data_IF_119752705536
#
_entry.id   IF_119752705536
#
_cell.length_a   1.000
_cell.length_b   1.000
_cell.length_c   1.000
_cell.angle_alpha   90.00
_cell.angle_beta   90.00
_cell.angle_gamma   90.00
#
_symmetry.space_group_name_H-M   'P 1'
#
loop_
_entity.id
_entity.type
_entity.pdbx_description
1 polymer ?
#
# COMPACT_ATOMS: atom_id res chain seq x y z
N UNK A 1 52.99 12.25 -3.65
CA UNK A 1 51.40 11.48 -3.82
C UNK A 1 51.01 10.78 -2.34
N UNK A 2 51.66 11.20 -1.21
CA UNK A 2 51.39 11.44 0.09
C UNK A 2 49.87 12.66 0.39
N UNK A 3 49.88 13.49 -0.38
CA UNK A 3 49.06 14.90 -0.08
C UNK A 3 47.35 13.99 -0.81
N UNK A 4 47.76 13.34 -1.71
CA UNK A 4 46.34 12.63 -2.33
C UNK A 4 46.01 11.57 -1.62
N UNK A 5 46.59 11.00 -1.16
CA UNK A 5 45.66 9.92 -0.14
C UNK A 5 45.32 10.66 1.74
N UNK A 6 45.80 11.54 2.04
CA UNK A 6 45.32 12.19 3.03
C UNK A 6 44.22 12.94 2.77
N UNK A 7 43.90 13.38 1.79
CA UNK A 7 42.70 14.19 1.01
C UNK A 7 41.94 13.27 1.11
N UNK A 8 41.73 11.71 0.11
CA UNK A 8 40.89 10.93 -0.05
C UNK A 8 40.54 10.28 1.55
N UNK A 9 41.29 10.28 2.37
CA UNK A 9 41.23 9.87 4.11
C UNK A 9 40.00 11.01 4.68
N UNK A 10 40.35 12.26 4.23
CA UNK A 10 39.51 13.31 4.78
C UNK A 10 37.76 13.01 4.70
N UNK A 11 38.15 13.00 2.92
CA UNK A 11 36.94 13.06 2.44
C UNK A 11 35.82 11.76 2.41
N UNK A 12 36.69 10.71 2.72
CA UNK A 12 35.84 9.39 3.20
C UNK A 12 35.35 9.61 4.64
N UNK A 13 36.41 9.91 5.65
CA UNK A 13 35.92 10.65 6.88
C UNK A 13 34.54 11.13 7.20
N UNK A 14 34.35 12.39 6.22
CA UNK A 14 33.38 13.20 6.27
C UNK A 14 32.30 12.94 5.79
N UNK A 15 32.62 12.27 4.85
CA UNK A 15 30.85 11.48 3.98
C UNK A 15 30.71 10.72 5.29
N UNK A 16 31.32 9.70 6.17
CA UNK A 16 31.14 9.03 7.06
C UNK A 16 30.26 9.83 8.38
N UNK A 17 30.86 10.54 8.40
CA UNK A 17 30.22 11.38 9.28
C UNK A 17 29.10 11.77 9.28
N UNK A 18 28.73 12.51 7.91
CA UNK A 18 27.13 13.19 7.23
C UNK A 18 26.46 12.52 7.10
N UNK A 19 26.29 10.83 6.51
CA UNK A 19 26.31 9.65 6.53
C UNK A 19 24.79 9.46 8.49
N UNK A 20 26.16 9.36 8.99
CA UNK A 20 25.69 9.07 10.78
C UNK A 20 25.14 10.13 11.45
N UNK A 21 25.16 11.97 10.93
CA UNK A 21 24.36 12.78 10.84
C UNK A 21 22.91 13.05 10.50
N UNK A 22 22.88 12.07 9.23
CA UNK A 22 21.51 12.45 8.50
C UNK A 22 21.04 10.89 9.31
N UNK A 23 22.15 9.89 9.12
CA UNK A 23 20.51 8.67 9.78
C UNK A 23 20.35 9.22 10.97
N UNK A 24 20.98 10.10 12.12
CA UNK A 24 20.29 10.31 13.46
C UNK A 24 19.17 11.65 13.20
N UNK A 25 19.50 12.16 11.86
CA UNK A 25 17.76 13.32 12.14
C UNK A 25 16.78 12.60 11.04
N UNK A 26 17.06 11.23 10.65
CA UNK A 26 15.86 10.63 9.98
C UNK A 26 15.55 9.75 11.27
N UNK A 27 15.69 8.79 12.28
CA UNK A 27 15.53 8.99 13.19
C UNK A 27 14.24 9.48 14.24
N UNK A 28 15.25 10.92 14.58
CA UNK A 28 13.92 11.78 15.59
C UNK A 28 12.79 12.08 14.43
N UNK A 29 13.08 12.19 13.22
CA UNK A 29 11.31 12.92 12.32
C UNK A 29 10.82 11.63 12.09
N UNK A 30 11.38 10.21 12.60
CA UNK A 30 10.63 9.58 12.51
C UNK A 30 9.67 8.92 13.49
N UNK A 31 10.79 9.51 14.28
CA UNK A 31 10.48 9.06 16.17
C UNK A 31 8.43 10.72 16.10
N UNK A 32 9.00 11.50 15.42
CA UNK A 32 8.03 12.82 15.59
C UNK A 32 6.97 12.17 14.89
N UNK A 33 7.13 11.74 13.54
CA UNK A 33 6.20 11.33 12.21
C UNK A 33 5.11 10.21 13.62
N UNK A 34 5.64 9.23 14.12
CA UNK A 34 5.06 8.42 14.62
C UNK A 34 4.31 8.85 15.61
N UNK A 35 4.76 9.89 16.76
CA UNK A 35 3.94 10.24 17.47
C UNK A 35 2.69 11.17 16.41
N UNK A 36 3.08 11.92 15.76
CA UNK A 36 1.62 13.11 14.79
C UNK A 36 0.59 11.48 14.56
N UNK A 37 0.77 10.63 14.21
CA UNK A 37 -0.11 9.34 13.49
C UNK A 37 -0.88 9.05 14.82
N UNK A 38 -0.18 8.66 15.51
CA UNK A 38 -0.96 8.22 16.85
C UNK A 38 -1.94 9.02 17.37
N UNK A 39 -1.45 10.41 17.25
CA UNK A 39 -2.10 11.51 17.76
C UNK A 39 -3.77 12.28 17.05
N UNK A 40 -3.14 11.67 16.15
CA UNK A 40 -4.63 11.53 14.73
C UNK A 40 -5.38 10.83 14.64
N UNK A 41 -5.13 9.73 15.17
CA UNK A 41 -6.17 8.18 15.18
C UNK A 41 -6.88 8.44 16.51
N UNK A 42 -6.24 9.30 18.03
CA UNK A 42 -7.29 9.21 18.95
C UNK A 42 -7.97 10.41 18.21
N UNK A 43 -7.87 11.20 18.10
CA UNK A 43 -9.01 12.68 17.54
C UNK A 43 -9.56 12.31 16.70
N UNK A 44 -9.67 11.13 15.61
CA UNK A 44 -10.33 10.91 15.05
C UNK A 44 -11.52 9.88 15.76
N UNK A 45 -10.65 9.20 16.55
CA UNK A 45 -11.72 8.80 17.44
C UNK A 45 -12.85 9.27 18.09
N UNK A 46 -12.41 10.43 19.06
CA UNK A 46 -13.31 11.54 19.59
C UNK A 46 -14.31 12.25 18.65
N UNK A 47 -14.02 12.57 17.29
CA UNK A 47 -14.76 12.83 16.65
C UNK A 47 -15.84 11.99 16.22
N UNK A 48 -15.32 10.54 15.87
CA UNK A 48 -16.30 9.73 15.59
C UNK A 48 -17.52 9.62 16.49
N UNK A 49 -16.79 9.68 17.79
CA UNK A 49 -17.92 9.39 19.05
C UNK A 49 -18.79 10.50 19.27
N UNK A 50 -18.38 12.00 19.01
CA UNK A 50 -19.07 13.01 18.92
C UNK A 50 -19.91 12.84 17.55
N UNK A 51 -19.68 12.35 16.33
CA UNK A 51 -20.86 12.65 15.03
C UNK A 51 -22.14 11.62 15.53
N UNK A 52 -21.57 10.70 16.40
CA UNK A 52 -22.42 9.22 16.15
C UNK A 52 -23.48 9.91 17.47
N UNK A 53 -22.81 10.88 18.36
CA UNK A 53 -23.79 11.38 19.76
C UNK A 53 -24.48 12.53 19.00
N UNK A 54 -24.52 13.02 18.42
CA UNK A 54 -24.84 14.11 17.39
C UNK A 54 -26.24 13.71 16.30
N UNK A 55 -25.81 12.83 15.91
CA UNK A 55 -26.59 11.87 14.94
C UNK A 55 -27.90 11.64 15.61
N UNK A 56 -27.45 10.55 16.63
CA UNK A 56 -28.62 10.54 17.20
C UNK A 56 -29.32 11.21 17.97
N UNK A 57 -29.03 12.32 18.73
CA UNK A 57 -30.19 13.55 19.09
C UNK A 57 -30.49 14.29 17.91
N UNK A 58 -29.76 13.96 16.83
CA UNK A 58 -30.35 14.78 16.01
C UNK A 58 -31.69 13.72 14.81
N UNK A 59 -31.72 12.82 15.16
CA UNK A 59 -32.50 11.57 14.23
C UNK A 59 -33.54 11.23 15.83
N UNK A 60 -33.51 11.50 16.89
CA UNK A 60 -34.23 11.61 17.87
C UNK A 60 -35.43 12.93 17.76
N UNK A 61 -34.53 14.07 17.74
CA UNK A 61 -35.40 15.42 17.24
C UNK A 61 -36.43 15.32 16.05
N UNK A 62 -35.52 14.82 14.98
CA UNK A 62 -36.90 14.61 13.57
C UNK A 62 -37.56 13.92 13.95
N UNK A 63 -37.76 13.00 14.87
CA UNK A 63 -38.75 11.99 14.79
C UNK A 63 -40.22 12.34 15.94
N UNK A 64 -39.78 13.49 16.62
CA UNK A 64 -40.73 13.92 17.28
C UNK A 64 -41.66 15.56 16.28
N UNK A 65 -42.50 15.80 16.39
CA UNK A 65 -43.23 16.40 15.30
C UNK A 65 -42.67 18.42 15.62
N UNK A 66 -42.48 18.39 17.16
CA UNK A 66 -42.18 19.70 17.60
C UNK A 66 -40.59 20.09 16.95
N UNK A 67 -39.71 18.72 16.73
CA UNK A 67 -38.08 19.05 16.56
C UNK A 67 -37.96 19.02 14.84
N UNK A 68 -39.04 18.59 13.90
CA UNK A 68 -38.97 18.89 13.01
C UNK A 68 -39.34 20.55 12.71
N UNK A 69 -40.23 21.02 13.70
CA UNK A 69 -40.08 22.39 13.17
C UNK A 69 -39.01 23.40 13.80
N UNK A 70 -38.45 22.69 15.08
CA UNK A 70 -37.35 23.66 15.84
C UNK A 70 -35.77 23.46 14.35
N UNK A 71 -35.47 21.97 13.90
CA UNK A 71 -35.15 21.64 13.07
C UNK A 71 -34.92 23.01 12.15
N UNK A 72 -36.26 23.11 11.03
CA UNK A 72 -36.32 23.97 10.05
C UNK A 72 -36.10 25.67 10.15
N UNK A 73 -36.26 25.70 11.62
CA UNK A 73 -35.98 27.27 12.10
C UNK A 73 -34.34 27.41 12.31
N UNK A 74 -33.72 26.20 13.02
CA UNK A 74 -32.46 26.25 13.14
C UNK A 74 -31.48 26.47 11.84
N UNK A 75 -31.96 25.17 10.65
CA UNK A 75 -31.65 25.33 9.26
C UNK A 75 -31.62 27.00 8.61
N UNK A 76 -32.69 27.31 8.55
CA UNK A 76 -32.62 29.01 8.22
C UNK A 76 -31.83 29.81 8.78
N UNK A 77 -31.97 29.61 10.25
CA UNK A 77 -31.02 30.91 10.97
C UNK A 77 -29.51 30.44 10.89
N UNK A 78 -29.43 29.49 10.83
CA UNK A 78 -27.92 29.03 11.00
C UNK A 78 -27.04 29.07 9.75
N UNK A 79 -28.19 29.25 8.35
CA UNK A 79 -27.37 29.27 6.71
C UNK A 79 -27.31 31.16 6.70
N UNK A 80 -27.79 31.85 7.13
CA UNK A 80 -27.75 33.23 7.64
C UNK A 80 -26.55 33.62 8.37
N UNK A 81 -26.24 33.11 9.27
CA UNK A 81 -25.30 33.30 10.66
C UNK A 81 -23.65 32.27 9.35
N UNK A 82 -23.61 31.62 9.13
CA UNK A 82 -22.84 30.81 8.15
C UNK A 82 -22.13 31.35 7.53
N UNK A 83 -22.86 31.88 6.40
CA UNK A 83 -22.74 32.23 4.79
C UNK A 83 -21.96 33.83 5.57
N UNK A 84 -22.58 34.57 6.57
CA UNK A 84 -21.41 35.55 6.74
C UNK A 84 -19.99 35.13 7.28
N UNK A 85 -19.81 34.24 8.16
CA UNK A 85 -18.51 33.78 8.46
C UNK A 85 -17.59 33.22 7.95
N UNK A 86 -17.96 32.85 6.61
CA UNK A 86 -17.41 32.19 5.60
C UNK A 86 -17.04 33.50 4.85
N UNK A 87 -17.11 34.38 3.94
CA UNK A 87 -17.46 35.69 3.53
C UNK A 87 -16.01 36.42 3.96
N UNK A 88 -16.34 36.67 6.13
CA UNK A 88 -15.52 37.10 6.35
C UNK A 88 -13.34 36.32 6.43
N UNK A 89 -13.95 34.80 6.31
CA UNK A 89 -12.47 33.85 6.58
C UNK A 89 -11.87 33.87 5.40
N UNK A 90 -12.54 34.12 4.22
CA UNK A 90 -12.11 34.15 2.79
C UNK A 90 -11.18 35.27 2.65
N UNK A 91 -11.38 36.24 3.45
CA UNK A 91 -10.11 37.22 3.05
C UNK A 91 -8.52 36.81 3.99
N UNK A 92 -9.51 36.40 5.34
CA UNK A 92 -7.73 36.02 6.10
C UNK A 92 -7.31 35.05 4.97
N UNK A 93 -7.65 34.17 4.58
CA UNK A 93 -7.24 32.67 4.23
C UNK A 93 -6.22 33.16 2.83
N UNK A 94 -6.60 34.05 2.02
CA UNK A 94 -6.06 34.63 1.12
C UNK A 94 -5.01 35.50 1.12
N UNK A 95 -4.40 36.31 2.42
CA UNK A 95 -3.46 36.96 2.91
C UNK A 95 -2.64 35.76 3.50
N UNK A 96 -2.81 35.21 4.21
CA UNK A 96 -1.74 33.53 4.37
C UNK A 96 -1.38 32.62 3.41
N UNK A 97 -2.17 33.08 2.43
CA UNK A 97 -1.46 32.55 1.07
C UNK A 97 -0.21 33.30 0.46
N UNK A 98 -0.61 34.63 0.33
CA UNK A 98 0.45 35.57 -0.19
C UNK A 98 1.91 35.23 0.40
N UNK A 99 1.38 35.14 1.73
CA UNK A 99 2.64 35.19 3.09
C UNK A 99 3.67 33.75 2.73
N UNK A 100 2.74 32.59 2.19
CA UNK A 100 3.45 31.50 2.37
C UNK A 100 4.42 31.37 0.43
N UNK A 101 3.64 31.98 -0.24
CA UNK A 101 4.55 32.44 -1.84
C UNK A 101 5.61 33.21 -1.43
N UNK A 102 5.31 34.13 -0.85
CA UNK A 102 6.58 35.25 -0.67
C UNK A 102 7.93 34.19 0.15
N UNK A 103 7.74 33.51 1.03
CA UNK A 103 8.55 32.82 1.86
C UNK A 103 9.26 31.49 0.75
N UNK A 104 8.45 31.08 0.24
CA UNK A 104 9.19 30.18 -1.12
C UNK A 104 10.15 30.86 -1.95
N UNK A 105 9.77 32.08 -2.29
CA UNK A 105 10.09 32.71 -3.21
C UNK A 105 12.19 33.18 -3.00
N UNK A 106 11.71 33.97 -1.11
CA UNK A 106 13.24 33.87 -0.79
C UNK A 106 14.12 32.87 -0.33
N UNK A 107 13.27 31.55 -0.66
CA UNK A 107 14.45 30.23 -0.45
C UNK A 107 15.32 28.86 -1.32
N UNK A 108 14.50 30.29 -2.66
CA UNK A 108 15.30 29.50 -3.78
C UNK A 108 16.63 30.37 -4.16
N UNK A 109 17.74 29.74 -4.05
CA UNK A 109 18.68 30.37 -4.59
C UNK A 109 19.06 30.95 -5.84
N UNK A 110 18.70 32.02 -6.27
CA UNK A 110 18.56 32.53 -7.71
C UNK A 110 20.26 32.12 -8.19
N UNK A 111 20.25 31.34 -9.07
CA UNK A 111 21.45 31.30 -10.18
C UNK A 111 20.75 31.55 -10.99
N UNK A 112 22.59 32.56 -11.85
CA UNK A 112 22.04 33.65 -13.36
C UNK A 112 21.22 34.48 -13.82
N UNK A 113 22.08 35.59 -13.41
CA UNK A 113 21.82 36.83 -14.09
C UNK A 113 22.08 36.78 -15.96
N UNK A 114 21.39 37.56 -16.57
CA UNK A 114 21.59 38.13 -17.99
C UNK A 114 22.02 37.33 -18.80
N UNK A 115 21.11 37.17 -19.68
CA UNK A 115 21.33 37.27 -21.34
C UNK A 115 19.70 37.80 -22.03
N UNK A 116 19.70 38.98 -22.05
CA UNK A 116 18.94 39.61 -23.46
C UNK A 116 18.93 39.00 -25.00
N UNK A 117 17.81 38.02 -24.97
CA UNK A 117 17.68 38.67 -26.75
C UNK A 117 15.99 38.81 -27.12
N UNK A 118 16.06 39.83 -28.05
CA UNK A 118 14.56 40.47 -28.68
C UNK A 118 13.65 39.03 -28.32
N UNK A 119 12.47 39.58 -28.41
CA UNK A 119 11.24 39.55 -29.23
C UNK A 119 11.18 39.63 -30.77
N UNK A 120 11.17 38.16 -31.53
CA UNK A 120 10.40 38.60 -32.78
C UNK A 120 9.66 37.83 -33.23
N UNK A 121 8.31 38.41 -33.72
CA UNK A 121 6.68 38.17 -33.89
C UNK A 121 6.17 37.68 -34.98
N UNK A 122 6.53 36.43 -35.64
CA UNK A 122 5.47 35.91 -37.03
C UNK A 122 4.60 35.02 -36.69
N UNK A 123 3.74 35.06 -36.27
CA UNK A 123 2.35 34.50 -37.03
C UNK A 123 2.11 33.35 -38.14
N UNK A 124 1.57 32.59 -37.74
CA UNK A 124 0.14 31.57 -38.43
C UNK A 124 1.42 30.77 -39.60
N UNK A 125 0.91 29.69 -39.42
CA UNK A 125 0.16 29.02 -39.87
C UNK A 125 -0.34 27.49 -40.15
N UNK A 126 -1.22 27.30 -39.44
CA UNK A 126 -1.63 25.54 -39.13
C UNK A 126 -2.12 25.15 -41.13
N UNK A 127 -1.34 23.92 -41.31
CA UNK A 127 -1.95 23.10 -42.88
C UNK A 127 -2.00 21.84 -41.83
N UNK A 128 -3.09 20.96 -42.47
CA UNK A 128 -3.49 19.51 -42.86
C UNK A 128 -3.61 19.10 -44.48
N UNK A 129 -2.64 17.75 -44.41
CA UNK A 129 -3.19 17.53 -45.31
C UNK A 129 -1.97 15.97 -44.93
N UNK A 130 -2.55 14.65 -45.35
CA UNK A 130 -3.38 14.01 -45.76
C UNK A 130 -2.65 13.11 -47.10
N UNK A 131 -3.08 11.85 -46.99
CA UNK A 131 -2.90 10.98 -48.04
C UNK A 131 -1.64 10.27 -48.28
N UNK A 132 -1.63 8.43 -48.22
CA UNK A 132 -2.67 8.04 -48.52
C UNK A 132 -2.05 5.86 -47.62
N UNK A 133 -3.13 5.43 -47.77
CA UNK A 133 -3.04 4.17 -47.40
C UNK A 133 -3.18 3.18 -48.95
N UNK A 134 -2.05 1.88 -48.56
CA UNK A 134 -2.76 1.16 -49.93
C UNK A 134 -1.85 -0.21 -49.53
N UNK A 135 -2.60 -1.22 -48.63
CA UNK A 135 -3.21 -2.85 -49.19
C UNK A 135 -1.90 -3.71 -49.70
N UNK A 136 -1.67 -5.19 -49.40
CA UNK A 136 -2.26 -6.27 -49.16
C UNK A 136 -1.88 -7.06 -48.95
N UNK A 137 -2.61 -8.39 -48.43
CA UNK A 137 -1.71 -9.81 -48.69
C UNK A 137 -1.67 -10.55 -47.80
N UNK A 138 -1.24 -11.78 -47.49
CA UNK A 138 -2.17 -12.85 -47.64
C UNK A 138 -2.01 -14.33 -46.58
N UNK A 139 -3.35 -14.68 -46.29
CA UNK A 139 -3.20 -15.96 -45.35
C UNK A 139 -2.98 -17.25 -46.13
N UNK A 140 -1.88 -18.21 -45.72
CA UNK A 140 -2.72 -19.25 -45.67
C UNK A 140 -2.86 -20.23 -44.36
N UNK A 141 -4.19 -21.20 -44.66
CA UNK A 141 -4.42 -21.79 -43.36
C UNK A 141 -4.46 -23.16 -43.94
N UNK A 142 -3.80 -24.44 -43.20
CA UNK A 142 -4.44 -25.71 -43.30
C UNK A 142 -3.06 -26.46 -44.25
N UNK A 143 -2.14 -27.76 -43.68
CA UNK A 143 -2.82 -29.10 -44.03
C UNK A 143 -2.42 -29.85 -42.56
N UNK A 144 -3.32 -30.91 -42.96
CA UNK A 144 -3.26 -32.04 -41.95
C UNK A 144 -2.83 -33.43 -42.41
N UNK A 145 -2.03 -33.53 -41.81
CA UNK A 145 -1.46 -35.37 -41.68
C UNK A 145 -0.78 -35.90 -40.56
N UNK A 146 -1.41 -36.34 -39.76
CA UNK A 146 -0.95 -37.49 -38.54
C UNK A 146 -0.62 -38.91 -39.18
N UNK A 147 -0.10 -39.64 -38.21
CA UNK A 147 0.06 -41.03 -38.68
C UNK A 147 1.93 -40.96 -37.48
N UNK A 148 1.80 -41.78 -36.54
CA UNK A 148 1.79 -42.79 -35.59
C UNK A 148 2.40 -43.88 -36.01
N UNK A 149 4.09 -44.28 -35.57
CA UNK A 149 4.60 -45.26 -34.95
C UNK A 149 5.60 -45.15 -33.95
N UNK A 150 5.31 -45.19 -32.74
CA UNK A 150 5.24 -46.71 -31.60
C UNK A 150 6.51 -46.97 -32.15
N UNK A 151 7.70 -47.08 -30.61
CA UNK A 151 8.11 -48.19 -30.31
C UNK A 151 8.15 -48.14 -28.74
N UNK A 152 7.23 -48.67 -28.09
CA UNK A 152 7.65 -49.28 -26.51
C UNK A 152 8.95 -50.39 -26.63
N UNK A 153 9.51 -50.29 -25.40
CA UNK A 153 9.34 -51.13 -24.28
C UNK A 153 10.91 -50.77 -23.70
N UNK A 154 11.08 -51.06 -22.38
CA UNK A 154 11.09 -52.09 -21.50
C UNK A 154 10.99 -51.38 -20.51
N UNK A 155 9.82 -51.74 -19.49
CA UNK A 155 9.76 -52.19 -17.66
C UNK A 155 11.35 -52.47 -17.37
N UNK A 156 11.18 -51.71 -16.02
CA UNK A 156 11.49 -52.65 -15.16
C UNK A 156 10.61 -52.40 -13.69
N UNK A 157 9.72 -53.30 -13.64
CA UNK A 157 9.00 -53.56 -12.20
C UNK A 157 9.70 -53.63 -11.42
N UNK A 158 9.47 -53.23 -10.18
CA UNK A 158 10.14 -53.36 -8.62
C UNK A 158 8.52 -52.95 -7.72
N UNK A 159 7.45 -54.37 -7.91
CA UNK A 159 7.11 -54.52 -6.59
C UNK A 159 7.83 -54.56 -5.46
N UNK A 160 7.72 -53.61 -4.28
CA UNK A 160 7.97 -53.92 -3.04
C UNK A 160 6.55 -53.27 -1.89
N UNK A 161 5.45 -54.02 -2.33
CA UNK A 161 4.31 -54.53 -0.92
C UNK A 161 5.45 -55.15 0.03
N UNK A 162 5.68 -54.46 0.89
CA UNK A 162 5.72 -55.14 2.47
C UNK A 162 4.82 -54.34 3.74
N UNK A 163 3.73 -54.76 3.07
CA UNK A 163 2.66 -54.27 4.94
C UNK A 163 3.28 -55.38 6.07
N UNK A 164 3.87 -54.66 6.85
CA UNK A 164 4.13 -55.21 8.02
C UNK A 164 3.28 -55.02 9.07
N UNK A 165 2.39 -55.67 9.25
CA UNK A 165 1.24 -55.39 10.27
C UNK A 165 2.14 -55.00 11.65
N UNK A 166 2.00 -53.46 11.83
CA UNK A 166 2.21 -52.84 13.01
C UNK A 166 0.98 -52.12 13.14
N UNK A 167 0.13 -52.34 13.83
CA UNK A 167 -1.21 -51.78 14.85
C UNK A 167 -1.19 -50.57 14.92
N UNK A 168 -2.11 -49.32 14.43
CA UNK A 168 -1.48 -47.96 14.55
C UNK A 168 -2.12 -47.82 16.43
N UNK A 169 -0.40 -47.76 16.98
CA UNK A 169 -0.36 -47.25 18.15
C UNK A 169 -1.07 -45.72 17.94
N UNK A 170 -2.12 -45.70 19.20
CA UNK A 170 -2.93 -44.54 18.97
C UNK A 170 -1.43 -43.45 19.55
N UNK A 171 -1.03 -42.61 18.42
CA UNK A 171 0.50 -41.36 18.62
C UNK A 171 -0.68 -40.39 19.32
N UNK A 172 -0.70 -40.60 20.51
CA UNK A 172 -1.08 -39.66 21.58
C UNK A 172 -1.06 -38.14 20.98
N UNK A 173 -2.14 -37.73 20.53
CA UNK A 173 -2.35 -35.86 19.91
C UNK A 173 -1.74 -35.13 20.74
N UNK A 174 -0.61 -35.07 20.50
CA UNK A 174 0.00 -34.71 21.46
C UNK A 174 0.04 -33.08 20.84
N UNK A 175 -1.43 -31.48 21.63
CA UNK A 175 -1.74 -30.48 21.34
C UNK A 175 -0.67 -29.62 20.50
N UNK A 176 -0.97 -29.82 19.15
CA UNK A 176 -0.42 -28.82 18.16
C UNK A 176 -0.41 -27.30 18.60
N UNK A 177 0.83 -26.97 19.32
CA UNK A 177 0.30 -25.00 19.55
C UNK A 177 0.15 -24.49 18.14
N UNK A 178 -0.92 -23.73 18.27
CA UNK A 178 -1.28 -23.00 16.92
C UNK A 178 -0.81 -21.57 16.88
N UNK A 179 0.57 -21.40 16.21
CA UNK A 179 1.48 -20.38 16.77
C UNK A 179 1.52 -19.51 15.07
N UNK A 180 0.73 -17.95 15.02
CA UNK A 180 0.92 -17.38 13.99
C UNK A 180 2.09 -16.29 14.18
N UNK A 181 2.02 -15.44 12.61
CA UNK A 181 2.95 -14.11 13.35
C UNK A 181 2.79 -13.37 13.83
N UNK A 182 1.38 -13.57 14.61
CA UNK A 182 0.74 -12.39 15.96
C UNK A 182 0.31 -13.54 17.09
N UNK A 183 -0.29 -12.76 17.99
CA UNK A 183 -0.87 -13.22 19.29
C UNK A 183 -1.89 -14.03 19.07
N UNK A 184 -2.14 -15.02 18.55
CA UNK A 184 -3.57 -15.94 18.57
C UNK A 184 -4.77 -15.36 19.64
N UNK A 185 -4.10 -15.01 20.69
CA UNK A 185 -5.16 -14.85 22.14
C UNK A 185 -5.79 -13.16 21.54
N UNK A 186 -5.03 -12.77 20.82
CA UNK A 186 -5.85 -11.48 20.85
C UNK A 186 -6.30 -11.30 18.86
N UNK A 187 -6.48 -12.07 18.34
CA UNK A 187 -7.20 -12.45 17.03
C UNK A 187 -8.71 -11.57 17.28
N UNK A 188 -9.59 -10.88 16.59
CA UNK A 188 -10.39 -10.05 17.19
C UNK A 188 -10.98 -10.50 14.93
N UNK A 189 -10.59 -9.94 14.06
CA UNK A 189 -11.62 -10.18 13.03
C UNK A 189 -11.47 -11.30 12.47
N UNK A 190 -12.69 -11.68 11.59
CA UNK A 190 -12.80 -13.27 11.17
C UNK A 190 -11.90 -13.46 10.29
N UNK A 191 -10.82 -13.20 9.74
CA UNK A 191 -9.32 -13.52 9.22
C UNK A 191 -8.68 -13.95 10.09
N UNK A 192 -8.25 -13.23 11.15
CA UNK A 192 -7.11 -13.53 12.50
C UNK A 192 -7.84 -14.72 12.69
N UNK A 193 -8.76 -14.69 13.49
CA UNK A 193 -9.41 -15.99 13.93
C UNK A 193 -9.32 -17.29 13.17
N UNK A 194 -9.65 -16.71 11.87
CA UNK A 194 -9.17 -17.61 10.35
C UNK A 194 -7.96 -18.13 10.00
N UNK A 195 -6.74 -17.26 9.94
CA UNK A 195 -5.48 -17.72 10.75
C UNK A 195 -4.87 -18.47 12.17
N UNK A 196 -5.80 -18.09 13.02
CA UNK A 196 -4.99 -19.03 14.15
C UNK A 196 -6.49 -20.19 14.63
N UNK A 197 -6.63 -20.30 13.88
CA UNK A 197 -8.21 -21.99 13.66
C UNK A 197 -7.14 -23.06 13.27
N UNK A 198 -6.12 -23.35 12.28
CA UNK A 198 -5.54 -24.20 12.53
C UNK A 198 -3.77 -24.83 12.03
N UNK A 199 -2.84 -24.82 12.96
CA UNK A 199 -1.54 -25.18 12.68
C UNK A 199 -1.33 -24.88 10.96
N UNK A 200 -1.96 -25.06 10.29
CA UNK A 200 -1.62 -24.99 9.13
C UNK A 200 -1.64 -23.35 7.98
N UNK A 201 -3.04 -22.71 8.64
CA UNK A 201 -2.94 -21.57 7.97
C UNK A 201 -1.77 -20.47 9.35
N UNK A 202 -2.18 -20.87 10.02
CA UNK A 202 -0.59 -20.51 11.29
C UNK A 202 0.46 -20.08 10.62
N UNK A 203 1.01 -21.53 10.10
CA UNK A 203 2.15 -21.53 9.75
C UNK A 203 2.45 -20.77 8.47
N UNK A 204 1.05 -20.97 7.37
CA UNK A 204 1.06 -20.44 6.50
C UNK A 204 1.56 -18.52 6.80
N UNK A 205 0.77 -17.89 7.60
CA UNK A 205 0.71 -16.76 8.07
C UNK A 205 2.12 -16.10 8.09
N UNK A 206 3.08 -17.21 9.02
CA UNK A 206 4.47 -16.87 9.47
C UNK A 206 5.63 -16.85 8.70
N UNK A 207 5.01 -17.87 7.47
CA UNK A 207 6.41 -18.07 6.31
C UNK A 207 5.56 -16.58 5.34
N UNK A 208 4.36 -16.50 5.11
CA UNK A 208 4.01 -14.91 4.48
C UNK A 208 4.94 -14.27 4.96
N UNK A 209 4.84 -13.75 6.15
CA UNK A 209 5.69 -12.61 7.31
C UNK A 209 7.11 -12.23 7.14
N UNK A 210 7.76 -14.11 7.05
CA UNK A 210 9.12 -13.90 6.92
C UNK A 210 9.53 -13.70 5.27
N UNK A 211 8.74 -14.10 3.60
CA UNK A 211 8.93 -14.30 2.70
C UNK A 211 8.70 -12.22 3.01
N UNK A 212 7.86 -11.73 3.33
CA UNK A 212 7.76 -10.58 2.74
C UNK A 212 8.59 -9.58 3.45
N UNK A 213 9.12 -9.92 4.94
CA UNK A 213 10.19 -9.44 5.46
C UNK A 213 11.49 -9.43 4.46
N UNK A 214 11.67 -10.86 3.60
CA UNK A 214 12.78 -10.98 3.00
C UNK A 214 12.77 -9.62 1.70
N UNK A 215 11.40 -9.90 0.99
CA UNK A 215 11.65 -9.37 -0.20
C UNK A 215 11.79 -7.97 0.45
N UNK A 216 11.65 -7.28 0.89
CA UNK A 216 11.36 -5.32 1.44
C UNK A 216 13.00 -5.20 1.81
N UNK A 217 13.84 -6.37 2.15
CA UNK A 217 14.75 -5.92 2.18
C UNK A 217 15.77 -6.20 1.28
N UNK A 218 15.34 -6.52 -0.48
CA UNK A 218 16.13 -7.21 -1.46
C UNK A 218 15.16 -5.91 -2.01
N UNK A 219 14.43 -5.25 -1.86
CA UNK A 219 13.52 -4.25 -3.11
C UNK A 219 13.99 -3.13 -2.74
N UNK A 220 14.47 -2.34 -4.48
CA UNK A 220 14.78 -1.14 -4.76
C UNK A 220 13.63 -0.22 -4.04
N UNK A 221 12.60 -0.91 -3.79
CA UNK A 221 11.45 0.55 -3.65
C UNK A 221 10.57 -0.43 -3.08
N UNK A 222 10.55 -0.45 -1.38
CA UNK A 222 10.32 -1.05 -0.37
C UNK A 222 8.99 -0.43 0.15
N UNK A 223 8.18 0.81 -0.59
CA UNK A 223 7.90 1.89 -0.25
C UNK A 223 5.97 0.78 -1.21
N UNK A 224 6.56 0.70 -2.39
CA UNK A 224 5.89 0.05 -3.26
C UNK A 224 5.11 -0.94 -2.77
N UNK A 225 6.26 -2.14 -2.78
CA UNK A 225 5.84 -2.77 -1.93
C UNK A 225 5.13 -2.82 -0.66
N UNK A 226 5.02 -2.33 0.18
CA UNK A 226 4.43 -2.01 1.35
C UNK A 226 3.18 -1.31 0.71
N UNK A 227 2.84 -1.10 -0.20
CA UNK A 227 1.36 -0.60 -0.43
C UNK A 227 1.00 -1.76 -1.17
N UNK A 228 1.49 -2.33 -1.60
CA UNK A 228 1.29 -3.41 -2.41
C UNK A 228 0.33 -4.64 -1.88
N UNK A 229 1.46 -5.19 -0.61
CA UNK A 229 0.98 -5.83 0.71
C UNK A 229 -0.40 -5.65 1.16
N UNK A 230 -0.51 -4.27 1.49
CA UNK A 230 -1.56 -3.62 2.01
C UNK A 230 -2.88 -3.88 1.38
N UNK A 231 -2.59 -3.67 0.05
CA UNK A 231 -3.80 -4.00 -1.21
C UNK A 231 -4.26 -5.35 -1.31
N UNK A 232 -2.90 -6.18 -1.13
CA UNK A 232 -3.23 -7.63 -0.85
C UNK A 232 -3.80 -8.03 0.67
N UNK A 233 -3.56 -7.62 1.41
CA UNK A 233 -4.17 -7.70 2.85
C UNK A 233 -5.75 -7.51 3.04
N UNK A 234 -6.11 -6.31 2.33
CA UNK A 234 -7.86 -5.71 2.55
C UNK A 234 -8.44 -5.68 1.12
N UNK A 235 -7.89 -7.00 0.35
CA UNK A 235 -8.99 -6.99 -0.89
C UNK A 235 -8.84 -8.75 -1.39
N UNK A 236 -7.65 -9.33 -1.18
CA UNK A 236 -7.26 -10.55 -1.65
C UNK A 236 -7.18 -11.79 -0.41
N UNK A 237 -6.84 -11.37 1.00
CA UNK A 237 -6.75 -12.07 1.95
C UNK A 237 -8.34 -12.00 2.85
N UNK A 238 -9.00 -10.99 2.92
CA UNK A 238 -10.11 -10.61 3.79
C UNK A 238 -11.03 -11.20 3.26
N UNK A 239 -11.10 -11.65 1.50
CA UNK A 239 -12.39 -11.92 1.02
C UNK A 239 -12.70 -13.21 1.92
N UNK A 240 -11.61 -14.13 1.70
CA UNK A 240 -11.59 -15.39 1.90
C UNK A 240 -12.58 -15.58 3.28
N UNK A 241 -12.93 -16.86 3.34
CA UNK A 241 -14.46 -17.66 4.18
C UNK A 241 -14.13 -19.12 5.20
N UNK A 242 -12.55 -19.70 4.32
CA UNK A 242 -12.49 -20.64 5.24
C UNK A 242 -10.97 -20.98 4.99
N UNK A 243 -10.36 -21.97 5.56
CA UNK A 243 -8.80 -22.06 5.47
C UNK A 243 -8.41 -22.68 4.24
N UNK A 244 -9.28 -23.17 3.01
CA UNK A 244 -8.62 -23.60 1.71
C UNK A 244 -8.46 -22.50 1.28
N UNK A 245 -9.01 -21.56 1.24
CA UNK A 245 -9.33 -20.35 0.72
C UNK A 245 -8.15 -19.38 1.23
N UNK A 246 -7.92 -19.10 1.94
CA UNK A 246 -7.04 -18.31 2.80
C UNK A 246 -5.26 -19.36 2.66
N UNK A 247 -5.21 -20.66 2.78
CA UNK A 247 -4.02 -21.11 2.71
C UNK A 247 -4.15 -21.03 1.21
N UNK A 248 -4.68 -20.84 -0.11
CA UNK A 248 -4.44 -20.79 -1.43
C UNK A 248 -3.79 -19.13 -1.88
N UNK A 249 -4.60 -18.16 -1.32
CA UNK A 249 -4.34 -16.90 -1.57
C UNK A 249 -2.87 -16.55 -1.01
N UNK A 250 -2.72 -17.57 0.26
CA UNK A 250 -1.29 -16.48 1.27
C UNK A 250 -0.63 -17.44 0.78
N UNK A 251 -0.46 -18.27 -0.10
CA UNK A 251 0.32 -19.45 -0.79
C UNK A 251 1.08 -18.71 -1.81
N UNK A 252 0.08 -18.09 -2.50
CA UNK A 252 0.15 -17.64 -4.10
C UNK A 252 1.09 -15.90 -4.02
N UNK A 253 0.64 -15.58 -2.79
CA UNK A 253 1.56 -14.24 -2.37
C UNK A 253 2.96 -14.35 -1.99
N UNK A 254 2.80 -16.00 -1.11
CA UNK A 254 4.65 -15.92 -0.73
C UNK A 254 5.56 -16.14 -2.02
N UNK A 255 5.08 -17.14 -2.89
CA UNK A 255 5.21 -17.20 -3.75
C UNK A 255 5.58 -16.29 -4.94
N UNK A 256 5.10 -15.15 -4.94
CA UNK A 256 5.26 -13.88 -5.99
C UNK A 256 6.21 -13.34 -5.19
N UNK A 257 6.05 -12.96 -3.52
CA UNK A 257 7.44 -12.30 -3.01
C UNK A 257 8.57 -12.86 -2.65
N UNK A 258 8.68 -14.57 -3.18
CA UNK A 258 9.95 -15.58 -3.31
C UNK A 258 10.50 -15.29 -4.18
N UNK A 259 9.97 -14.50 -5.55
CA UNK A 259 10.32 -14.06 -6.65
C UNK A 259 11.03 -13.16 -6.69
N UNK A 260 10.82 -11.98 -6.02
CA UNK A 260 11.27 -10.88 -6.09
C UNK A 260 12.76 -10.59 -5.41
#
# INVERSE_FOLDING_TARGET
MDDLVRQYEEDRLRREKLAYFQAARNRREGEEAAHRADQTIENFKLIGIVLLGVGALFWWLVSTKIGRIVSVILLLAGGALYGVDWLQNDAAMRAQARQVEQSHNMAKPQASADVQSAATKVSAQQSVASVPSASEDSIPASDTTAVTSDTAQQVTASESSSQVDAKPDAQAEQPVAIVASFDCSRASSKIEKLICSTPETADADRRLAAAYSAARAKSNDPNTLKADERNWLANERIACSDAACLLRVTNDRIARLSSM
#
